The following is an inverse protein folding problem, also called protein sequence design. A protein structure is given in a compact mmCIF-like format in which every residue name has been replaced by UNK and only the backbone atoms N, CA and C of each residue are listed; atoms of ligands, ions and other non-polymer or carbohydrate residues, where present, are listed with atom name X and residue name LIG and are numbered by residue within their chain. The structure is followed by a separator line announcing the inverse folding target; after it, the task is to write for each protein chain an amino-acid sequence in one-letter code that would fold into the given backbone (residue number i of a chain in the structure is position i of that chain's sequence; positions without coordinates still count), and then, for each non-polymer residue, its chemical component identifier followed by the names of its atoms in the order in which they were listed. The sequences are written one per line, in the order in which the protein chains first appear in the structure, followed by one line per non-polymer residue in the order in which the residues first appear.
data_IF_046482799774
#
_entry.id   IF_046482799774
#
_cell.length_a   1.000
_cell.length_b   1.000
_cell.length_c   1.000
_cell.angle_alpha   90.00
_cell.angle_beta   90.00
_cell.angle_gamma   90.00
#
_symmetry.space_group_name_H-M   'P 1'
#
loop_
_entity.id
_entity.type
_entity.pdbx_description
1 polymer ?
#
# COMPACT_ATOMS: atom_id res chain seq x y z
N UNK A 1 12.67 1.63 54.01
CA UNK A 1 13.27 2.98 52.97
C UNK A 1 13.46 2.66 51.70
N UNK A 2 12.99 2.24 50.80
CA UNK A 2 11.95 2.89 49.88
C UNK A 2 12.12 3.47 48.18
N UNK A 3 11.57 2.90 47.73
CA UNK A 3 11.27 3.22 46.07
C UNK A 3 12.81 3.25 45.58
N UNK A 4 13.14 1.98 44.13
CA UNK A 4 12.18 2.31 42.93
C UNK A 4 12.77 3.36 42.06
N UNK A 5 12.68 2.93 40.60
CA UNK A 5 12.90 3.95 39.42
C UNK A 5 14.10 3.77 38.95
N UNK A 6 14.71 3.77 37.18
CA UNK A 6 14.13 3.25 35.79
C UNK A 6 14.81 3.14 34.76
N UNK A 7 14.41 1.86 34.47
CA UNK A 7 14.82 1.25 33.02
C UNK A 7 13.90 2.09 32.41
N UNK A 8 14.25 3.13 31.86
CA UNK A 8 13.67 4.27 30.70
C UNK A 8 15.02 4.39 29.84
N UNK A 9 15.19 4.01 28.54
CA UNK A 9 16.03 4.15 27.82
C UNK A 9 15.84 3.63 26.23
N UNK A 10 15.70 2.53 26.25
CA UNK A 10 15.13 1.90 24.90
C UNK A 10 14.42 2.25 23.98
N UNK A 11 12.46 2.71 24.69
CA UNK A 11 11.92 3.15 24.02
C UNK A 11 11.47 4.56 23.47
N UNK A 12 12.41 5.33 23.89
CA UNK A 12 12.01 6.67 23.65
C UNK A 12 13.07 6.87 21.99
N UNK A 13 14.25 5.75 21.92
CA UNK A 13 14.77 6.11 21.03
C UNK A 13 13.88 5.44 19.38
N UNK A 14 13.21 4.79 19.80
CA UNK A 14 12.49 4.05 18.48
C UNK A 14 11.19 4.85 18.19
N UNK A 15 10.77 5.45 19.65
CA UNK A 15 9.64 6.51 18.66
C UNK A 15 9.58 7.89 18.35
N UNK A 16 11.57 8.71 18.75
CA UNK A 16 12.32 9.86 18.03
C UNK A 16 12.84 9.11 16.53
N UNK A 17 13.08 7.77 16.29
CA UNK A 17 13.27 7.65 14.77
C UNK A 17 12.17 7.76 13.97
N UNK A 18 10.90 7.00 14.60
CA UNK A 18 9.23 7.04 13.95
C UNK A 18 9.09 8.59 13.99
N UNK A 19 9.41 9.22 14.20
CA UNK A 19 8.54 10.54 14.05
C UNK A 19 9.37 11.36 13.41
N UNK A 20 10.73 11.16 13.24
CA UNK A 20 11.96 11.33 11.97
C UNK A 20 11.35 10.97 10.48
N UNK A 21 11.36 9.61 10.45
CA UNK A 21 10.64 9.03 9.32
C UNK A 21 9.57 9.75 8.99
N UNK A 22 8.39 10.09 9.51
CA UNK A 22 7.08 10.64 9.24
C UNK A 22 7.47 11.97 8.86
N UNK A 23 8.11 12.51 9.53
CA UNK A 23 8.27 14.23 9.53
C UNK A 23 9.46 14.40 8.22
N UNK A 24 10.01 13.24 7.83
CA UNK A 24 11.19 12.97 6.64
C UNK A 24 9.95 13.00 5.15
N UNK A 25 8.92 12.19 5.48
CA UNK A 25 7.90 11.74 4.65
C UNK A 25 7.24 13.42 4.06
N UNK A 26 6.66 13.42 5.16
CA UNK A 26 5.85 14.94 5.07
C UNK A 26 6.76 15.81 4.35
N UNK A 27 8.16 16.06 4.47
CA UNK A 27 8.72 17.29 3.85
C UNK A 27 9.26 16.66 2.45
N UNK A 28 8.82 15.42 1.95
CA UNK A 28 8.82 14.97 0.94
C UNK A 28 7.51 15.00 0.10
N UNK A 29 6.17 15.29 0.55
CA UNK A 29 5.42 15.11 0.00
C UNK A 29 5.06 16.90 -0.40
N UNK A 30 6.11 17.74 0.42
CA UNK A 30 5.78 19.27 0.13
C UNK A 30 6.40 19.87 -0.79
N UNK A 31 7.32 19.03 -1.46
CA UNK A 31 8.34 19.68 -2.46
C UNK A 31 7.94 19.27 -3.58
N UNK A 32 6.53 19.02 -3.77
CA UNK A 32 5.98 18.57 -5.27
C UNK A 32 5.21 19.79 -5.54
N UNK A 33 5.05 20.95 -5.48
CA UNK A 33 4.08 22.04 -5.69
C UNK A 33 4.94 22.74 -6.40
N UNK A 34 5.47 22.55 -7.68
CA UNK A 34 5.72 24.12 -8.38
C UNK A 34 4.95 24.66 -8.98
N UNK A 35 4.66 25.55 -8.46
CA UNK A 35 3.79 26.95 -8.88
C UNK A 35 3.64 27.62 -10.13
N UNK A 36 3.65 27.42 -11.49
CA UNK A 36 4.03 28.08 -12.63
C UNK A 36 2.97 28.83 -12.78
N UNK A 37 3.42 30.08 -13.56
CA UNK A 37 2.75 31.55 -13.35
C UNK A 37 2.15 31.26 -14.21
N UNK A 38 0.46 31.19 -13.93
CA UNK A 38 -1.15 30.83 -15.26
C UNK A 38 -0.90 32.29 -16.06
N UNK A 39 0.29 32.12 -17.48
CA UNK A 39 -0.65 33.28 -18.68
C UNK A 39 -1.69 32.54 -18.95
N UNK A 40 -3.18 33.60 -19.17
CA UNK A 40 -4.08 33.65 -19.70
C UNK A 40 -4.29 33.16 -20.72
N UNK A 41 -3.97 32.28 -21.62
CA UNK A 41 -4.45 31.39 -22.77
C UNK A 41 -5.45 31.37 -23.01
N UNK A 42 -6.02 31.85 -24.01
CA UNK A 42 -7.86 31.15 -23.61
C UNK A 42 -7.62 29.90 -25.19
N UNK A 43 -8.63 28.89 -24.72
CA UNK A 43 -8.66 27.94 -25.96
C UNK A 43 -8.83 28.25 -27.34
N UNK A 44 -9.98 29.71 -27.71
CA UNK A 44 -10.24 30.24 -28.79
C UNK A 44 -9.12 30.93 -29.63
N UNK A 45 -8.14 31.21 -28.73
CA UNK A 45 -6.44 32.27 -29.37
C UNK A 45 -6.35 30.93 -29.48
N UNK A 46 -6.00 29.75 -28.99
CA UNK A 46 -4.81 28.86 -29.13
C UNK A 46 -5.31 28.09 -30.44
N UNK A 47 -6.83 27.95 -31.00
CA UNK A 47 -6.94 27.82 -32.06
C UNK A 47 -6.43 28.12 -33.68
N UNK A 48 -6.13 29.26 -33.16
CA UNK A 48 -5.27 30.28 -34.14
C UNK A 48 -3.87 29.85 -34.10
N UNK A 49 -3.18 29.45 -33.23
CA UNK A 49 -2.16 29.60 -32.75
C UNK A 49 -1.12 28.41 -33.39
N UNK A 50 -2.29 27.54 -32.40
CA UNK A 50 -2.05 25.71 -32.94
C UNK A 50 -3.17 24.77 -33.92
N UNK A 51 -3.07 26.05 -35.47
CA UNK A 51 -4.47 25.39 -36.03
C UNK A 51 -3.67 23.78 -36.97
N UNK A 52 -3.20 23.27 -36.60
CA UNK A 52 -2.73 21.96 -37.30
C UNK A 52 -2.67 20.99 -36.28
N UNK A 53 -2.59 21.12 -34.71
CA UNK A 53 -2.68 20.52 -33.43
C UNK A 53 -4.71 20.69 -33.81
N UNK A 54 -5.02 21.61 -33.76
CA UNK A 54 -7.36 21.36 -33.95
C UNK A 54 -7.85 20.68 -35.29
N UNK A 55 -6.68 21.18 -36.27
CA UNK A 55 -7.26 20.20 -37.01
C UNK A 55 -6.84 19.15 -37.33
N UNK A 56 -6.05 18.50 -36.41
CA UNK A 56 -5.50 17.17 -35.61
C UNK A 56 -6.97 16.40 -35.42
N UNK A 57 -7.25 17.21 -33.72
CA UNK A 57 -8.03 17.17 -33.50
C UNK A 57 -9.80 16.97 -34.00
N UNK A 58 -9.97 17.93 -34.99
CA UNK A 58 -11.34 17.75 -35.76
C UNK A 58 -11.26 17.05 -36.16
N UNK A 59 -10.50 16.25 -36.85
CA UNK A 59 -10.07 14.88 -37.97
C UNK A 59 -10.63 13.72 -37.39
N UNK A 60 -10.05 13.68 -35.94
CA UNK A 60 -9.93 12.65 -34.83
C UNK A 60 -11.72 12.55 -34.38
N UNK A 61 -12.13 13.54 -34.18
CA UNK A 61 -13.25 14.08 -34.27
C UNK A 61 -14.19 13.30 -35.37
N UNK A 62 -14.06 13.65 -36.37
CA UNK A 62 -14.72 13.05 -37.71
C UNK A 62 -14.80 11.58 -37.89
N UNK A 63 -13.49 11.48 -37.49
CA UNK A 63 -13.34 9.69 -37.21
C UNK A 63 -14.35 8.84 -36.31
N UNK A 64 -14.58 9.40 -34.97
CA UNK A 64 -15.88 9.09 -34.47
C UNK A 64 -17.34 9.62 -34.34
N UNK A 65 -17.35 10.68 -34.96
CA UNK A 65 -19.06 10.95 -34.98
C UNK A 65 -19.24 10.24 -36.70
N UNK A 66 -19.56 8.85 -36.00
CA UNK A 66 -20.26 8.14 -37.49
C UNK A 66 -21.57 8.77 -37.80
N UNK A 67 -22.30 9.64 -37.70
CA UNK A 67 -23.45 10.09 -38.42
C UNK A 67 -23.59 11.22 -38.86
N UNK A 68 -21.83 11.68 -38.85
CA UNK A 68 -21.64 13.30 -38.85
C UNK A 68 -22.96 14.47 -38.34
N UNK A 69 -23.26 14.40 -36.90
CA UNK A 69 -24.12 15.17 -36.54
C UNK A 69 -23.55 16.06 -35.60
N UNK A 70 -22.16 16.36 -35.68
CA UNK A 70 -21.33 17.14 -35.38
C UNK A 70 -20.74 17.04 -33.54
N UNK A 71 -21.22 16.00 -32.64
CA UNK A 71 -21.08 15.94 -31.65
C UNK A 71 -21.62 14.45 -31.57
N UNK A 72 -20.30 13.95 -30.32
CA UNK A 72 -20.13 12.03 -30.32
C UNK A 72 -20.39 12.12 -29.06
N UNK A 73 -21.67 10.80 -29.66
CA UNK A 73 -22.70 10.60 -28.93
C UNK A 73 -21.62 9.10 -27.71
N UNK A 74 -22.85 8.26 -26.84
CA UNK A 74 -21.93 7.64 -25.96
C UNK A 74 -22.07 5.48 -26.88
N UNK A 75 -23.08 5.98 -27.69
CA UNK A 75 -22.90 4.71 -28.62
C UNK A 75 -21.61 5.04 -29.62
N UNK A 76 -21.40 6.05 -29.78
CA UNK A 76 -19.99 6.02 -31.39
C UNK A 76 -18.78 6.51 -30.46
N UNK A 77 -18.87 6.77 -29.35
CA UNK A 77 -17.39 6.22 -29.34
C UNK A 77 -17.23 5.07 -28.34
N UNK A 78 -18.46 3.84 -27.39
CA UNK A 78 -18.20 2.64 -27.19
C UNK A 78 -17.67 2.09 -28.45
N UNK A 79 -18.47 2.10 -29.84
CA UNK A 79 -17.95 1.53 -31.15
C UNK A 79 -16.57 2.08 -31.16
N UNK A 80 -16.49 3.04 -31.55
CA UNK A 80 -14.71 3.48 -31.64
C UNK A 80 -13.95 2.85 -30.64
N UNK A 81 -14.46 2.97 -29.59
CA UNK A 81 -13.05 2.46 -28.26
C UNK A 81 -13.26 0.38 -28.61
N UNK A 82 -13.70 0.18 -28.65
CA UNK A 82 -14.44 -1.37 -29.07
C UNK A 82 -13.73 -1.73 -30.52
N UNK A 83 -13.87 -1.45 -31.45
CA UNK A 83 -12.79 -1.41 -32.89
C UNK A 83 -12.00 -0.71 -33.54
N UNK A 84 -11.73 0.91 -33.24
CA UNK A 84 -10.61 1.14 -33.38
C UNK A 84 -8.88 1.26 -32.35
N UNK A 85 -9.85 1.42 -31.56
CA UNK A 85 -8.69 1.02 -30.16
C UNK A 85 -8.36 -0.37 -29.39
N UNK A 86 -9.03 -1.64 -30.11
CA UNK A 86 -9.14 -2.49 -30.31
C UNK A 86 -9.27 -2.63 -28.31
N UNK A 87 -10.14 -2.72 -27.55
CA UNK A 87 -10.40 -2.49 -26.12
C UNK A 87 -11.20 -3.54 -25.79
N UNK A 88 -10.75 -4.51 -25.82
CA UNK A 88 -11.60 -6.07 -25.42
C UNK A 88 -12.00 -5.73 -23.69
N UNK A 89 -11.48 -5.54 -22.95
CA UNK A 89 -11.78 -5.38 -21.42
C UNK A 89 -13.16 -4.29 -21.63
N UNK A 90 -14.56 -4.72 -20.98
CA UNK A 90 -15.75 -4.25 -20.74
C UNK A 90 -15.59 -2.98 -19.65
N UNK A 91 -14.65 -3.68 -18.63
CA UNK A 91 -14.23 -2.71 -17.26
C UNK A 91 -13.55 -1.38 -17.83
N UNK A 92 -12.27 -1.89 -18.91
CA UNK A 92 -11.55 -0.82 -19.62
C UNK A 92 -12.31 0.33 -20.00
N UNK A 93 -13.21 -0.59 -21.17
CA UNK A 93 -14.25 0.40 -22.22
C UNK A 93 -15.25 1.26 -21.34
N UNK A 94 -16.17 0.90 -20.13
CA UNK A 94 -16.68 1.63 -19.29
C UNK A 94 -16.38 3.00 -18.67
N UNK A 95 -14.51 2.54 -18.53
CA UNK A 95 -13.98 3.77 -17.79
C UNK A 95 -13.37 4.89 -18.76
N UNK A 96 -13.51 4.32 -19.57
CA UNK A 96 -12.63 4.69 -20.37
C UNK A 96 -13.90 5.92 -21.01
N UNK A 97 -14.77 5.69 -21.72
CA UNK A 97 -16.37 6.05 -21.82
C UNK A 97 -16.89 7.18 -20.84
N UNK A 98 -16.93 6.47 -19.64
CA UNK A 98 -16.93 7.35 -18.74
C UNK A 98 -16.08 8.85 -18.76
N UNK A 99 -14.71 8.15 -18.35
CA UNK A 99 -13.70 9.36 -18.62
C UNK A 99 -13.43 10.59 -19.93
N UNK A 100 -14.05 10.07 -21.01
CA UNK A 100 -14.49 11.00 -21.92
C UNK A 100 -15.94 12.13 -21.75
N UNK A 101 -16.91 11.49 -21.90
CA UNK A 101 -18.38 11.82 -21.60
C UNK A 101 -18.78 12.73 -20.09
N UNK A 102 -17.83 12.53 -19.14
CA UNK A 102 -18.26 12.90 -17.71
C UNK A 102 -19.30 12.75 -17.77
N UNK A 103 -19.98 13.84 -17.34
CA UNK A 103 -21.47 14.00 -16.98
C UNK A 103 -22.20 14.55 -18.40
N UNK A 104 -21.54 14.49 -19.51
CA UNK A 104 -22.17 14.95 -20.22
C UNK A 104 -22.72 13.96 -21.27
N UNK A 105 -23.66 13.51 -22.74
CA UNK A 105 -24.27 13.22 -23.37
C UNK A 105 -23.78 13.07 -24.53
N UNK A 106 -23.06 13.94 -24.99
CA UNK A 106 -22.45 14.00 -26.42
C UNK A 106 -21.75 14.82 -26.60
N UNK A 107 -20.23 14.58 -27.01
CA UNK A 107 -19.24 15.97 -26.87
C UNK A 107 -18.59 16.59 -29.14
N UNK A 108 -19.14 17.86 -28.69
CA UNK A 108 -18.78 18.55 -29.37
C UNK A 108 -17.11 19.07 -30.21
N UNK A 109 -16.81 19.24 -31.00
CA UNK A 109 -15.15 19.57 -31.26
C UNK A 109 -14.79 20.19 -30.29
N UNK A 110 -15.63 21.36 -30.01
CA UNK A 110 -14.92 22.58 -29.23
C UNK A 110 -14.95 21.68 -28.22
N UNK A 111 -15.41 20.94 -27.37
CA UNK A 111 -15.59 20.73 -25.74
C UNK A 111 -13.96 19.10 -25.78
N UNK A 112 -13.80 18.85 -26.92
CA UNK A 112 -12.71 17.84 -27.38
C UNK A 112 -11.89 18.32 -27.58
N UNK A 113 -12.01 19.94 -27.75
CA UNK A 113 -10.41 20.96 -27.76
C UNK A 113 -10.20 21.77 -26.94
N UNK A 114 -11.18 22.21 -25.99
CA UNK A 114 -10.68 22.35 -24.44
C UNK A 114 -10.58 21.50 -23.45
N UNK A 115 -11.11 20.08 -23.83
CA UNK A 115 -10.53 18.68 -23.05
C UNK A 115 -8.89 18.69 -22.48
N UNK A 116 -8.64 18.81 -24.59
CA UNK A 116 -6.96 18.61 -24.44
C UNK A 116 -6.23 19.84 -24.14
N UNK A 117 -6.86 21.04 -24.48
CA UNK A 117 -6.66 22.01 -23.92
C UNK A 117 -5.71 22.26 -22.69
N UNK A 118 -6.36 21.89 -21.38
CA UNK A 118 -6.62 21.84 -20.10
C UNK A 118 -5.67 20.60 -20.11
N UNK A 119 -5.94 19.72 -20.72
CA UNK A 119 -4.87 18.45 -20.38
C UNK A 119 -3.04 18.52 -20.01
N UNK A 120 -3.07 18.11 -19.31
CA UNK A 120 -1.08 18.11 -18.24
C UNK A 120 -0.38 18.04 -19.73
N UNK A 121 -0.63 16.85 -20.38
CA UNK A 121 -0.27 16.24 -21.23
C UNK A 121 0.21 16.96 -22.72
N UNK A 122 -0.46 18.02 -23.06
CA UNK A 122 -0.04 19.43 -23.52
C UNK A 122 0.70 19.61 -23.41
N UNK A 123 0.84 19.84 -22.38
CA UNK A 123 2.73 20.61 -21.94
C UNK A 123 3.76 19.89 -21.97
N UNK A 124 3.44 18.66 -22.00
CA UNK A 124 4.53 17.76 -22.36
C UNK A 124 6.36 18.67 -23.28
N UNK A 125 7.05 18.62 -22.17
CA UNK A 125 8.54 18.29 -22.75
C UNK A 125 8.69 17.00 -23.86
N UNK A 126 9.81 17.61 -24.47
CA UNK A 126 10.75 16.29 -25.70
C UNK A 126 11.02 15.22 -24.62
N UNK A 127 11.68 15.67 -23.42
CA UNK A 127 12.00 14.35 -23.10
C UNK A 127 10.83 13.28 -22.44
N UNK A 128 9.84 14.12 -22.19
CA UNK A 128 8.65 13.36 -21.21
C UNK A 128 7.81 12.50 -22.82
N UNK A 129 7.82 13.17 -23.80
CA UNK A 129 7.50 12.42 -25.12
C UNK A 129 8.33 11.42 -25.23
N UNK A 130 9.44 11.57 -25.78
CA UNK A 130 10.47 10.13 -25.32
C UNK A 130 10.28 9.16 -24.40
N UNK A 131 9.99 9.43 -22.92
CA UNK A 131 9.54 8.60 -21.99
C UNK A 131 8.38 7.90 -22.45
N UNK A 132 7.46 8.58 -22.68
CA UNK A 132 5.90 7.95 -23.47
C UNK A 132 6.27 7.08 -24.34
N UNK A 133 7.11 7.37 -25.44
CA UNK A 133 7.47 6.62 -26.74
C UNK A 133 8.23 5.26 -26.54
N UNK A 134 8.67 5.33 -25.18
CA UNK A 134 9.86 4.03 -24.84
C UNK A 134 8.96 3.65 -23.68
N UNK A 135 8.44 3.87 -23.01
CA UNK A 135 8.17 3.10 -21.93
C UNK A 135 6.17 2.77 -21.99
N UNK A 136 6.16 3.52 -22.57
CA UNK A 136 4.18 3.61 -23.16
C UNK A 136 4.09 2.85 -24.18
N UNK A 137 4.91 3.32 -25.47
CA UNK A 137 4.78 2.77 -26.34
C UNK A 137 5.66 1.62 -26.93
N UNK A 138 6.52 1.33 -26.08
CA UNK A 138 7.54 0.70 -26.01
C UNK A 138 8.33 1.00 -27.83
N UNK A 139 8.96 1.74 -28.14
CA UNK A 139 9.42 2.21 -29.37
C UNK A 139 11.07 2.92 -29.30
N UNK A 140 11.53 2.76 -28.45
CA UNK A 140 12.98 3.13 -28.24
C UNK A 140 13.72 3.33 -30.09
N UNK A 141 13.57 2.66 -30.74
CA UNK A 141 14.50 2.64 -31.63
C UNK A 141 13.87 3.91 -32.61
N UNK A 142 13.13 4.95 -32.32
CA UNK A 142 12.75 6.52 -33.27
C UNK A 142 12.88 7.38 -31.82
N UNK A 143 13.63 7.25 -30.79
CA UNK A 143 13.68 8.15 -29.88
C UNK A 143 14.68 9.32 -30.80
N UNK A 144 15.43 8.92 -31.41
CA UNK A 144 16.43 9.80 -32.04
C UNK A 144 15.93 10.85 -32.86
N UNK A 145 14.59 10.08 -33.97
CA UNK A 145 13.55 10.99 -34.55
C UNK A 145 12.72 11.57 -33.91
N UNK A 146 12.34 11.37 -32.76
CA UNK A 146 11.26 12.46 -32.04
C UNK A 146 12.45 13.74 -31.43
N UNK A 147 13.71 13.57 -30.80
CA UNK A 147 14.45 14.31 -30.30
C UNK A 147 14.85 15.42 -31.81
N UNK A 148 15.37 14.93 -32.44
CA UNK A 148 15.45 15.55 -33.56
C UNK A 148 14.62 16.55 -33.99
N UNK A 149 13.39 16.01 -34.43
CA UNK A 149 12.14 16.78 -34.61
C UNK A 149 11.86 17.25 -34.08
N UNK A 150 12.11 17.48 -32.99
CA UNK A 150 11.60 18.15 -31.16
C UNK A 150 9.97 18.16 -31.01
N UNK A 151 9.07 16.66 -31.11
CA UNK A 151 8.47 16.18 -30.62
C UNK A 151 7.82 16.42 -29.31
N UNK A 152 6.92 17.31 -29.09
CA UNK A 152 6.57 18.18 -27.85
C UNK A 152 5.22 17.54 -27.35
N UNK A 153 4.50 18.02 -26.68
CA UNK A 153 3.12 17.37 -26.71
C UNK A 153 2.30 18.32 -27.08
N UNK A 154 2.23 19.33 -27.66
CA UNK A 154 1.50 19.87 -28.17
C UNK A 154 1.07 19.04 -30.13
N UNK A 155 2.30 18.61 -30.19
CA UNK A 155 2.42 17.38 -31.31
C UNK A 155 1.52 16.27 -31.23
N UNK A 156 0.86 15.56 -30.29
CA UNK A 156 0.89 14.08 -29.83
C UNK A 156 -1.11 14.28 -30.63
N UNK A 157 -1.93 15.55 -30.74
CA UNK A 157 -2.80 15.23 -31.62
C UNK A 157 -2.39 14.94 -33.15
N UNK A 158 -1.55 15.45 -33.43
CA UNK A 158 -0.96 14.81 -34.94
C UNK A 158 -0.73 13.66 -35.13
N UNK A 159 0.12 13.29 -34.18
CA UNK A 159 0.38 11.99 -33.65
C UNK A 159 -0.83 10.25 -34.02
N UNK A 160 -2.37 11.07 -33.39
CA UNK A 160 -3.08 10.33 -33.00
C UNK A 160 -4.23 10.08 -34.49
N UNK A 161 -3.39 10.82 -35.52
CA UNK A 161 -4.04 10.70 -37.04
C UNK A 161 -3.50 9.45 -37.64
N UNK A 162 -4.86 8.32 -38.23
CA UNK A 162 -4.25 7.26 -39.20
C UNK A 162 -3.46 7.28 -39.99
N UNK A 163 -3.70 8.55 -41.03
CA UNK A 163 -2.74 8.89 -42.16
C UNK A 163 -1.79 10.71 -41.95
N UNK A 164 -1.37 9.81 -40.73
CA UNK A 164 -0.24 11.41 -40.31
C UNK A 164 0.82 11.07 -40.95
N UNK A 165 0.57 12.49 -42.30
CA UNK A 165 2.06 12.58 -42.90
C UNK A 165 3.32 13.03 -42.02
N UNK A 166 3.33 13.67 -40.88
CA UNK A 166 4.04 13.90 -40.19
C UNK A 166 4.78 12.67 -39.77
N UNK A 167 4.00 11.27 -39.23
CA UNK A 167 4.85 10.04 -39.05
C UNK A 167 5.82 9.72 -40.16
N UNK A 168 4.56 9.95 -41.30
CA UNK A 168 5.69 9.03 -43.04
C UNK A 168 6.95 10.08 -43.02
N UNK A 169 6.34 11.63 -42.89
CA UNK A 169 7.36 12.75 -43.86
C UNK A 169 8.44 12.80 -42.70
N UNK A 170 8.44 13.38 -41.82
CA UNK A 170 8.77 14.13 -40.81
C UNK A 170 9.88 13.42 -39.72
N UNK A 171 8.83 12.02 -39.21
CA UNK A 171 9.94 11.21 -38.38
C UNK A 171 10.23 9.80 -39.01
N UNK A 172 10.13 9.77 -40.62
CA UNK A 172 10.60 8.65 -41.19
C UNK A 172 10.16 7.59 -40.98
N UNK A 173 8.76 6.95 -39.74
CA UNK A 173 8.55 5.95 -39.80
C UNK A 173 8.13 5.16 -40.94
N UNK A 174 8.68 4.40 -41.55
CA UNK A 174 7.98 3.39 -42.83
C UNK A 174 7.53 2.17 -42.23
N UNK A 175 7.59 1.81 -41.40
CA UNK A 175 6.76 0.25 -40.36
C UNK A 175 5.08 1.19 -40.36
N UNK A 176 4.62 0.38 -41.24
CA UNK A 176 3.36 0.62 -40.96
C UNK A 176 2.34 0.26 -39.25
N UNK A 177 2.86 -0.83 -39.09
CA UNK A 177 2.37 -1.26 -37.49
C UNK A 177 2.71 -0.78 -36.80
N UNK A 178 4.34 0.12 -36.57
CA UNK A 178 4.81 0.97 -35.36
C UNK A 178 3.67 2.27 -35.35
N UNK A 179 3.80 2.65 -36.67
CA UNK A 179 2.97 4.05 -36.87
C UNK A 179 1.48 3.63 -36.33
N UNK A 180 0.82 2.48 -36.57
CA UNK A 180 -0.69 2.22 -36.08
C UNK A 180 -0.22 1.84 -34.84
N UNK A 181 0.51 1.53 -33.91
CA UNK A 181 1.31 1.66 -32.43
C UNK A 181 1.28 2.78 -32.10
N UNK A 182 1.96 3.78 -32.29
CA UNK A 182 2.12 5.46 -31.72
C UNK A 182 0.74 5.92 -32.02
N UNK A 183 -0.13 5.85 -33.18
CA UNK A 183 -1.40 6.06 -33.41
C UNK A 183 -2.11 6.07 -32.58
N UNK A 184 -2.45 4.63 -32.18
CA UNK A 184 -3.56 4.10 -30.85
C UNK A 184 -3.18 4.76 -29.91
N UNK A 185 -1.95 4.67 -29.67
CA UNK A 185 -1.48 5.38 -28.17
C UNK A 185 -1.28 6.86 -28.03
N UNK A 186 -1.37 7.76 -29.03
CA UNK A 186 -1.13 8.88 -28.99
C UNK A 186 -3.06 9.00 -28.35
N UNK A 187 -3.53 8.63 -29.24
CA UNK A 187 -5.04 8.54 -29.28
C UNK A 187 -5.42 8.64 -27.98
N UNK A 188 -5.42 7.29 -27.18
CA UNK A 188 -5.46 7.00 -25.60
C UNK A 188 -5.20 8.45 -24.75
N UNK A 189 -4.14 9.20 -25.39
CA UNK A 189 -3.13 9.92 -24.69
C UNK A 189 -4.29 11.30 -24.54
N UNK A 190 -4.23 11.56 -25.92
CA UNK A 190 -5.62 12.86 -26.19
C UNK A 190 -6.62 12.98 -25.54
N UNK A 191 -7.40 11.47 -25.49
CA UNK A 191 -8.70 11.30 -25.17
C UNK A 191 -8.46 11.03 -23.82
N UNK A 192 -7.82 10.57 -23.30
CA UNK A 192 -8.29 10.31 -21.79
C UNK A 192 -7.30 9.96 -20.78
N UNK A 193 -6.04 11.33 -21.45
CA UNK A 193 -4.86 11.52 -20.43
C UNK A 193 -4.16 10.22 -20.48
N UNK A 194 -2.93 10.59 -20.00
CA UNK A 194 -1.73 9.59 -19.90
C UNK A 194 -1.84 9.01 -18.33
N UNK A 195 -1.85 7.54 -18.52
CA UNK A 195 -1.94 6.81 -17.30
C UNK A 195 -1.03 6.17 -17.27
N UNK A 196 0.17 6.20 -16.64
CA UNK A 196 0.92 5.68 -16.41
C UNK A 196 0.66 4.32 -15.78
N UNK A 197 0.63 3.30 -16.66
CA UNK A 197 0.51 2.12 -16.77
C UNK A 197 1.25 1.08 -15.98
N UNK A 198 3.00 1.49 -16.07
CA UNK A 198 4.32 1.23 -15.30
C UNK A 198 3.97 1.37 -13.94
N UNK A 199 3.62 0.42 -13.37
CA UNK A 199 4.39 -0.17 -12.26
C UNK A 199 5.13 0.26 -10.82
N UNK A 200 5.94 1.58 -11.28
CA UNK A 200 6.91 2.85 -10.66
C UNK A 200 6.06 2.52 -9.20
N UNK A 201 4.90 3.18 -9.24
CA UNK A 201 4.22 3.64 -7.70
C UNK A 201 3.49 2.67 -7.52
N UNK A 202 3.38 1.60 -8.26
CA UNK A 202 2.65 -0.03 -7.71
C UNK A 202 4.11 -0.49 -6.95
N UNK A 203 4.67 -1.07 -7.43
CA UNK A 203 6.36 -1.27 -7.19
C UNK A 203 6.88 -0.95 -6.21
N UNK A 204 6.43 0.54 -6.07
CA UNK A 204 6.98 1.36 -4.54
C UNK A 204 5.80 1.35 -3.71
N UNK A 205 5.08 1.11 -3.54
CA UNK A 205 3.60 0.03 -2.75
C UNK A 205 4.00 -1.19 -2.10
N UNK A 206 4.03 -2.12 -3.37
CA UNK A 206 4.63 -3.12 -3.32
C UNK A 206 6.05 -3.43 -2.26
N UNK A 207 6.90 -2.56 -2.32
CA UNK A 207 8.19 -2.96 -1.38
C UNK A 207 7.77 -2.20 -0.42
N UNK A 208 7.18 -1.08 -0.19
CA UNK A 208 6.36 -0.66 1.15
C UNK A 208 5.61 -1.66 1.84
N UNK A 209 5.02 -2.45 1.30
CA UNK A 209 3.77 -3.78 1.85
C UNK A 209 4.82 -4.64 2.40
N UNK A 210 6.42 -5.09 1.51
CA UNK A 210 6.89 -6.07 1.64
C UNK A 210 7.82 -5.75 2.71
N UNK A 211 8.24 -4.21 3.14
CA UNK A 211 8.94 -3.73 4.23
C UNK A 211 7.76 -3.99 5.64
N UNK A 212 6.27 -3.24 5.14
CA UNK A 212 5.85 -3.54 6.75
C UNK A 212 5.35 -5.07 7.07
N UNK A 213 5.61 -6.11 6.37
CA UNK A 213 5.62 -7.26 6.09
C UNK A 213 6.67 -7.92 7.01
N UNK A 214 7.90 -7.27 6.52
CA UNK A 214 9.01 -7.57 7.65
C UNK A 214 9.63 -7.15 8.69
N UNK A 215 8.59 -5.99 8.85
CA UNK A 215 8.85 -5.29 10.56
C UNK A 215 7.99 -5.99 11.24
N UNK A 216 6.70 -6.36 10.94
CA UNK A 216 5.35 -7.37 11.75
C UNK A 216 5.96 -8.62 12.28
N UNK A 217 6.71 -9.23 10.99
CA UNK A 217 7.27 -10.73 11.03
C UNK A 217 8.54 -10.56 13.10
N UNK A 218 9.48 -9.46 12.65
CA UNK A 218 10.34 -9.06 13.75
C UNK A 218 9.87 -8.42 14.78
N UNK A 219 9.06 -7.54 14.90
CA UNK A 219 7.80 -7.35 16.31
C UNK A 219 7.27 -8.61 16.97
N UNK A 220 6.55 -9.68 16.29
CA UNK A 220 6.17 -10.88 16.61
C UNK A 220 6.92 -11.95 16.90
N UNK A 221 8.37 -11.73 16.42
CA UNK A 221 9.61 -12.57 16.87
C UNK A 221 9.82 -11.83 18.25
N UNK A 222 10.06 -10.92 18.72
CA UNK A 222 10.22 -10.32 19.59
C UNK A 222 9.55 -10.44 20.89
N UNK A 223 8.26 -10.41 20.19
CA UNK A 223 7.04 -10.46 21.40
C UNK A 223 6.95 -11.99 21.95
N UNK A 224 7.12 -13.20 20.90
CA UNK A 224 7.41 -14.30 21.10
C UNK A 224 8.70 -14.67 21.71
N UNK A 225 9.43 -13.84 22.21
CA UNK A 225 10.82 -14.44 22.50
C UNK A 225 10.69 -13.77 23.83
N UNK A 226 9.48 -12.69 24.47
CA UNK A 226 9.64 -11.89 25.76
C UNK A 226 8.23 -13.23 26.25
N UNK A 227 7.48 -13.18 25.71
CA UNK A 227 6.56 -14.56 26.22
C UNK A 227 6.82 -14.96 26.94
N UNK A 228 8.18 -16.06 26.26
CA UNK A 228 8.50 -16.97 26.88
C UNK A 228 9.85 -16.80 28.69
N UNK A 229 10.23 -15.71 28.37
CA UNK A 229 10.41 -14.99 29.38
C UNK A 229 9.36 -15.08 30.31
N UNK A 230 8.45 -14.95 30.68
CA UNK A 230 7.46 -14.67 31.58
C UNK A 230 6.78 -16.13 31.84
N UNK A 231 6.80 -17.38 30.53
CA UNK A 231 6.40 -18.65 30.92
C UNK A 231 7.52 -19.35 31.86
N UNK A 232 8.72 -18.80 31.68
CA UNK A 232 10.20 -19.34 32.56
C UNK A 232 9.94 -19.47 34.03
N UNK A 233 9.38 -17.86 34.38
CA UNK A 233 9.14 -16.88 35.58
C UNK A 233 8.10 -17.59 36.58
N UNK A 234 7.19 -17.73 35.66
CA UNK A 234 5.85 -18.35 36.06
C UNK A 234 5.99 -20.36 36.08
N UNK A 235 7.19 -20.83 35.54
CA UNK A 235 7.39 -22.44 36.00
C UNK A 235 7.87 -22.62 37.02
N UNK A 236 9.12 -21.42 37.31
CA UNK A 236 9.67 -21.38 38.69
C UNK A 236 9.01 -20.72 40.26
N UNK A 237 7.81 -20.31 39.77
CA UNK A 237 6.81 -19.72 41.30
C UNK A 237 5.90 -21.17 41.42
N UNK A 238 5.76 -21.81 40.21
CA UNK A 238 4.90 -23.51 40.12
C UNK A 238 5.90 -24.21 41.33
N UNK A 239 7.37 -24.16 40.96
CA UNK A 239 7.99 -24.81 41.38
C UNK A 239 8.38 -25.09 42.92
N UNK A 240 7.81 -23.45 43.16
CA UNK A 240 8.07 -22.80 44.44
C UNK A 240 7.33 -23.09 45.49
N UNK A 241 6.28 -23.23 44.79
CA UNK A 241 4.97 -23.24 45.18
C UNK A 241 4.69 -24.63 46.01
N UNK A 242 5.07 -25.96 45.01
CA UNK A 242 4.87 -26.96 45.20
C UNK A 242 5.81 -27.50 46.79
N UNK A 243 7.35 -26.93 46.52
CA UNK A 243 8.00 -27.14 47.51
C UNK A 243 8.19 -26.68 49.19
N UNK A 244 7.12 -25.83 48.64
CA UNK A 244 6.75 -25.52 50.04
C UNK A 244 5.19 -26.38 50.67
N UNK A 245 4.32 -26.54 49.39
CA UNK A 245 3.13 -27.56 49.74
C UNK A 245 4.03 -29.23 50.53
N UNK A 246 5.10 -29.18 49.87
CA UNK A 246 5.98 -30.22 50.20
C UNK A 246 6.04 -30.23 51.71
N UNK A 247 6.86 -29.44 52.52
CA UNK A 247 6.82 -28.83 53.49
C UNK A 247 6.17 -28.52 54.53
N UNK A 248 5.18 -28.22 54.68
CA UNK A 248 3.79 -27.96 55.13
C UNK A 248 3.22 -29.35 55.22
N UNK A 249 3.03 -29.91 54.69
CA UNK A 249 2.80 -31.97 54.75
C UNK A 249 3.57 -32.80 55.86
N UNK A 250 4.61 -31.94 54.92
CA UNK A 250 5.83 -32.44 56.25
C UNK A 250 6.03 -32.24 57.39
N UNK A 251 5.39 -31.13 57.95
CA UNK A 251 5.34 -30.61 58.97
C UNK A 251 3.92 -30.68 59.77
N UNK A 252 3.38 -31.19 58.96
CA UNK A 252 1.59 -31.78 59.48
C UNK A 252 1.67 -33.09 59.93
N UNK A 253 2.74 -34.04 59.26
CA UNK A 253 2.91 -35.49 59.49
C UNK A 253 3.74 -35.23 60.84
N UNK A 254 4.49 -34.74 61.22
CA UNK A 254 5.74 -34.67 62.39
C UNK A 254 4.68 -33.92 63.45
N UNK A 255 3.76 -32.84 63.07
CA UNK A 255 2.95 -32.56 64.53
C UNK A 255 1.94 -33.87 64.80
N UNK A 256 1.26 -34.75 63.59
CA UNK A 256 0.77 -35.60 64.01
C UNK A 256 1.53 -36.78 64.90
N UNK A 257 2.90 -37.14 64.53
CA UNK A 257 3.75 -38.32 65.41
C UNK A 257 4.00 -37.52 66.40
N UNK A 258 4.03 -36.18 67.09
CA UNK A 258 4.19 -35.70 68.06
C UNK A 258 3.26 -35.76 69.11
N UNK A 259 1.91 -35.96 68.28
CA UNK A 259 0.48 -35.82 69.23
C UNK A 259 0.66 -37.69 69.30
N UNK A 260 0.82 -38.51 68.62
CA UNK A 260 0.82 -39.49 69.04
C UNK A 260 1.99 -40.15 70.29
N UNK A 261 3.04 -39.95 70.26
CA UNK A 261 3.79 -40.25 71.26
C UNK A 261 3.91 -39.44 72.43
N UNK A 262 2.77 -38.46 72.50
CA UNK A 262 2.26 -37.52 73.52
C UNK A 262 1.28 -38.17 74.23
N UNK A 263 0.15 -39.09 73.45
CA UNK A 263 -0.59 -39.75 73.80
C UNK A 263 -0.46 -41.01 74.36
N UNK A 264 0.94 -41.66 73.52
CA UNK A 264 1.31 -43.31 74.07
C UNK A 264 1.80 -42.73 75.04
N UNK A 265 2.60 -41.79 75.47
CA UNK A 265 3.48 -41.48 76.81
C UNK A 265 2.60 -41.21 78.19
N UNK A 266 0.71 -40.86 77.53
CA UNK A 266 0.25 -40.67 78.39
C UNK A 266 -0.83 -41.93 78.73
N UNK A 267 -0.49 -42.60 78.27
CA UNK A 267 -1.72 -44.06 77.97
C UNK A 267 -0.64 -44.77 78.88
N UNK A 268 0.95 -44.98 78.84
CA UNK A 268 1.65 -45.72 79.38
C UNK A 268 2.06 -45.41 80.92
N UNK A 269 1.56 -43.62 81.40
CA UNK A 269 1.72 -43.16 82.36
C UNK A 269 0.20 -43.48 83.42
N UNK A 270 -0.84 -43.87 82.54
CA UNK A 270 -1.99 -44.42 82.97
C UNK A 270 -1.89 -45.72 83.54
N UNK A 271 -1.51 -46.54 82.63
CA UNK A 271 -1.50 -47.84 83.02
C UNK A 271 -0.51 -48.51 84.28
N UNK A 272 0.39 -47.60 84.40
CA UNK A 272 1.65 -47.70 85.19
C UNK A 272 0.71 -47.02 86.81
N UNK A 273 -0.27 -46.49 86.86
CA UNK A 273 -1.58 -46.00 88.00
C UNK A 273 -1.81 -47.12 88.95
N UNK A 274 -2.39 -48.07 87.36
CA UNK A 274 -3.77 -48.71 88.06
C UNK A 274 -2.89 -50.13 88.48
N UNK A 275 -1.60 -49.96 87.57
CA UNK A 275 -0.57 -51.59 88.58
C UNK A 275 -0.29 -51.23 90.43
N UNK A 276 -0.21 -49.79 90.59
CA UNK A 276 0.50 -49.26 91.55
C UNK A 276 -1.26 -49.53 92.61
N UNK A 277 -2.19 -49.15 92.64
CA UNK A 277 -3.27 -49.16 93.39
C UNK A 277 -3.34 -50.58 93.62
N UNK A 278 -3.20 -51.61 92.73
CA UNK A 278 -3.59 -53.13 92.86
C UNK A 278 -2.61 -53.93 94.95
N UNK A 279 -1.54 -52.82 94.47
CA UNK A 279 -0.55 -53.82 95.62
C UNK A 279 -0.10 -52.97 96.92
N UNK A 280 -1.24 -51.63 97.32
CA UNK A 280 -1.40 -50.94 98.16
C UNK A 280 -2.63 -51.70 99.14
N UNK A 281 -3.72 -52.63 98.58
CA UNK A 281 -4.11 -53.07 99.31
C UNK A 281 -4.13 -54.59 99.96
N UNK A 282 -2.88 -54.84 99.71
CA UNK A 282 -2.48 -56.92 100.41
C UNK A 282 -1.64 -56.34 102.19
N UNK A 283 -1.12 -55.31 101.86
CA UNK A 283 0.08 -55.14 102.92
C UNK A 283 -0.66 -54.61 104.38
N UNK A 284 -2.11 -54.59 104.75
CA UNK A 284 -2.72 -53.46 105.66
C UNK A 284 -3.44 -55.27 106.39
N UNK A 285 -3.01 -56.33 106.49
CA UNK A 285 -3.60 -57.07 106.80
C UNK A 285 -2.29 -58.51 107.71
N UNK A 286 -1.72 -57.94 108.53
CA UNK A 286 -0.89 -59.08 109.22
C UNK A 286 -0.11 -57.87 110.22
#
# INVERSE_FOLDING_TARGET
MGTRTRACGRGAISQRLLLLCLICLCLFVEVSASKSRKIVVTAEREKERDKAGFEALRQLHKQMDDDQSGSIDRKESLGFLKEDMNIAEADRLKRREKAFHHNDESITVDDLWESWFESEERNWSVDQAVDWLTNAVQLPQYVEAFQKNAVDGQTMPRLALQNSSFMLNVLGIKNSVHRQKIQVKAMDVVLFGYRDGNSRAKDVALALLLIGLVTVLVIFKVHKSRSKQELEQLSSKMHELKSLEDNFQGMQEKFEEERKKRQEMTEKLADGSENNEEVEYVEASQ
#
